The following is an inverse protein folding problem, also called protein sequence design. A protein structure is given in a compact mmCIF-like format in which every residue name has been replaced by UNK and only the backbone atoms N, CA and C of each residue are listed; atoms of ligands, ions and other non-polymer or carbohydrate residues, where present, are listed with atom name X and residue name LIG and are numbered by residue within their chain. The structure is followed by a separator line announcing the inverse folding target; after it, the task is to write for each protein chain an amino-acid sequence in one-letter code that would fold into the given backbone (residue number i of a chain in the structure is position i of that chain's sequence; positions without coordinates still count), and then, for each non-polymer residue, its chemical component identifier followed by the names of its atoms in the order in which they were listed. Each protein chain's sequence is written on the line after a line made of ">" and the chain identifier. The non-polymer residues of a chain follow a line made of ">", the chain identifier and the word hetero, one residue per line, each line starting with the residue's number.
data_IF_187690772890
#
_entry.id   IF_187690772890
#
_cell.length_a   1.000
_cell.length_b   1.000
_cell.length_c   1.000
_cell.angle_alpha   90.00
_cell.angle_beta   90.00
_cell.angle_gamma   90.00
#
_symmetry.space_group_name_H-M   'P 1'
#
loop_
_entity.id
_entity.type
_entity.pdbx_description
1 polymer ?
#
# COMPACT_ATOMS: atom_id res chain seq x y z
N UNK A 1 -9.62 -18.87 52.05
CA UNK A 1 -9.53 -17.93 51.03
C UNK A 1 -8.97 -18.81 49.92
N UNK A 2 -9.49 -19.33 49.19
CA UNK A 2 -8.56 -19.93 47.96
C UNK A 2 -7.64 -19.17 47.06
N UNK A 3 -6.16 -18.58 47.24
CA UNK A 3 -5.46 -18.24 46.16
C UNK A 3 -4.97 -19.06 45.25
N UNK A 4 -6.01 -18.24 44.01
CA UNK A 4 -5.74 -18.26 42.76
C UNK A 4 -4.36 -17.95 42.17
N UNK A 5 -3.28 -18.88 42.26
CA UNK A 5 -2.25 -18.78 41.79
C UNK A 5 -2.37 -18.43 40.30
N UNK A 6 -1.82 -16.83 39.98
CA UNK A 6 -1.61 -16.89 38.12
C UNK A 6 -1.00 -17.73 37.23
N UNK A 7 -0.99 -18.00 36.43
CA UNK A 7 -0.07 -18.93 35.43
C UNK A 7 1.27 -18.28 35.41
N UNK A 8 2.59 -18.95 35.24
CA UNK A 8 3.79 -18.09 35.32
C UNK A 8 3.54 -17.30 33.59
N UNK A 9 3.81 -16.34 34.23
CA UNK A 9 3.50 -15.80 32.67
C UNK A 9 4.85 -16.24 32.14
N UNK A 10 4.72 -17.30 30.35
CA UNK A 10 5.90 -17.15 29.38
C UNK A 10 6.41 -16.03 29.23
N UNK A 11 8.31 -15.95 29.69
CA UNK A 11 8.97 -15.27 29.38
C UNK A 11 9.10 -15.41 27.79
N UNK A 12 9.12 -14.25 26.68
CA UNK A 12 9.09 -14.42 25.59
C UNK A 12 10.27 -14.95 25.34
N UNK A 13 10.70 -15.72 24.57
CA UNK A 13 12.06 -16.14 23.87
C UNK A 13 12.45 -15.20 22.85
N UNK A 14 13.73 -14.97 23.23
CA UNK A 14 13.95 -13.80 22.62
C UNK A 14 14.44 -14.20 21.60
N UNK A 15 13.68 -13.56 20.26
CA UNK A 15 13.32 -13.80 18.75
C UNK A 15 14.71 -13.69 18.56
N UNK A 16 15.79 -14.35 17.59
CA UNK A 16 17.05 -14.65 16.74
C UNK A 16 16.04 -13.56 16.28
N UNK A 17 17.72 -12.22 16.60
CA UNK A 17 17.52 -11.37 15.92
C UNK A 17 17.00 -10.78 14.31
N UNK A 18 15.41 -10.33 14.77
CA UNK A 18 14.66 -9.83 13.37
C UNK A 18 15.06 -8.84 13.29
N UNK A 19 15.94 -9.46 11.54
CA UNK A 19 16.05 -8.58 10.53
C UNK A 19 15.61 -7.57 10.25
N UNK A 20 16.04 -6.57 10.34
CA UNK A 20 14.86 -5.22 10.50
C UNK A 20 14.37 -5.01 9.12
N UNK A 21 12.96 -5.85 8.78
CA UNK A 21 11.95 -5.53 7.72
C UNK A 21 11.35 -4.32 7.56
N UNK A 22 11.56 -3.38 6.68
CA UNK A 22 11.02 -2.47 6.97
C UNK A 22 10.96 -2.08 5.77
N UNK A 23 9.25 -0.74 5.06
CA UNK A 23 8.99 -0.53 4.25
C UNK A 23 8.05 -1.21 3.18
N UNK A 24 7.52 -2.35 4.15
CA UNK A 24 6.26 -3.37 3.03
C UNK A 24 4.93 -2.71 3.06
N UNK A 25 4.75 -2.93 2.18
CA UNK A 25 2.93 -2.67 1.57
C UNK A 25 2.23 -3.97 2.25
N UNK A 26 1.10 -3.58 2.64
CA UNK A 26 -0.02 -4.65 3.14
C UNK A 26 -1.33 -4.33 2.55
N UNK A 27 -2.13 -5.31 2.40
CA UNK A 27 -3.78 -5.32 1.85
C UNK A 27 -4.29 -6.40 2.70
N UNK A 28 -5.03 -6.44 2.93
CA UNK A 28 -5.85 -7.78 3.18
C UNK A 28 -7.73 -7.97 2.43
N UNK A 29 -7.76 -9.30 2.81
CA UNK A 29 -9.33 -9.92 2.37
C UNK A 29 -9.76 -9.94 4.19
N UNK A 30 -11.08 -9.80 4.18
CA UNK A 30 -11.79 -10.57 5.69
C UNK A 30 -11.16 -11.69 6.45
N UNK A 31 -10.44 -12.47 5.72
CA UNK A 31 -9.60 -13.72 6.05
C UNK A 31 -8.18 -13.54 6.16
N UNK A 32 -7.61 -13.02 5.42
CA UNK A 32 -6.17 -13.21 5.27
C UNK A 32 -5.42 -11.25 5.01
N UNK A 33 -4.67 -11.46 5.87
CA UNK A 33 -3.65 -10.10 5.94
C UNK A 33 -2.72 -10.76 5.17
N UNK A 34 -1.65 -9.64 4.39
CA UNK A 34 -0.94 -10.05 3.21
C UNK A 34 0.47 -8.89 3.54
N UNK A 35 1.11 -9.39 3.37
CA UNK A 35 3.02 -8.25 3.58
C UNK A 35 3.30 -8.59 1.68
N UNK A 36 3.33 -7.04 1.40
CA UNK A 36 4.22 -8.20 0.03
C UNK A 36 5.45 -7.27 0.13
N UNK A 37 6.97 -7.41 -0.48
CA UNK A 37 7.79 -6.92 -0.91
C UNK A 37 8.56 -6.51 0.33
N UNK A 38 9.75 -5.57 0.30
CA UNK A 38 10.09 -4.85 1.39
C UNK A 38 11.48 -4.59 1.25
N UNK A 39 12.18 -4.27 2.22
CA UNK A 39 13.57 -4.45 2.83
C UNK A 39 14.03 -5.15 3.85
N UNK A 40 15.15 -5.90 3.59
CA UNK A 40 15.69 -7.02 4.44
C UNK A 40 17.28 -6.25 4.62
N UNK A 41 17.36 -5.79 6.15
CA UNK A 41 19.04 -5.30 6.35
C UNK A 41 19.78 -6.50 6.58
N UNK A 42 21.04 -6.70 6.11
CA UNK A 42 21.48 -5.84 5.59
C UNK A 42 21.37 -6.81 3.64
N UNK A 43 20.52 -7.59 3.52
CA UNK A 43 20.28 -8.58 2.24
C UNK A 43 19.43 -7.39 1.04
N UNK A 44 18.76 -5.98 1.36
CA UNK A 44 18.34 -5.74 0.73
C UNK A 44 17.04 -5.60 0.09
N UNK A 45 16.43 -5.77 -1.01
CA UNK A 45 15.11 -5.54 -1.46
C UNK A 45 14.64 -7.11 -1.46
N UNK A 46 13.09 -7.38 -1.21
CA UNK A 46 12.87 -8.67 -1.43
C UNK A 46 11.23 -8.60 -1.91
N UNK A 47 11.38 -9.67 -2.58
CA UNK A 47 10.12 -10.24 -3.36
C UNK A 47 9.29 -10.77 -3.06
N UNK A 48 9.47 -11.19 -1.42
CA UNK A 48 8.63 -12.32 -0.76
C UNK A 48 7.41 -11.70 -0.43
N UNK A 49 6.60 -12.27 0.06
CA UNK A 49 4.93 -12.38 0.29
C UNK A 49 4.92 -13.06 1.28
N UNK A 50 4.23 -12.54 2.75
CA UNK A 50 3.61 -13.08 3.91
C UNK A 50 2.68 -13.21 4.03
N UNK A 51 2.08 -14.18 4.43
CA UNK A 51 0.57 -13.80 5.51
C UNK A 51 0.31 -14.61 6.78
N UNK A 52 -0.77 -13.87 6.97
CA UNK A 52 -1.48 -14.60 8.13
C UNK A 52 -3.23 -14.87 8.17
N UNK A 53 -3.55 -15.51 9.19
CA UNK A 53 -4.60 -16.09 8.73
C UNK A 53 -5.65 -14.66 10.09
N UNK A 54 -6.66 -13.99 9.97
CA UNK A 54 -6.89 -12.77 10.54
C UNK A 54 -7.51 -13.79 12.26
N UNK A 55 -8.58 -14.54 11.90
CA UNK A 55 -8.96 -15.11 12.93
C UNK A 55 -8.58 -15.78 13.86
N UNK A 56 -7.20 -16.20 13.34
CA UNK A 56 -6.12 -17.53 14.16
C UNK A 56 -4.85 -16.89 14.58
N UNK A 57 -4.68 -17.07 15.72
CA UNK A 57 -3.56 -16.65 15.99
C UNK A 57 -1.91 -17.62 15.27
N UNK A 58 -0.97 -17.21 14.94
CA UNK A 58 0.45 -17.87 14.62
C UNK A 58 1.71 -17.22 14.25
N UNK A 59 2.32 -17.61 13.25
CA UNK A 59 3.42 -16.93 12.78
C UNK A 59 2.64 -16.41 11.13
N UNK A 60 3.48 -15.68 10.79
CA UNK A 60 3.24 -15.47 8.94
C UNK A 60 3.34 -16.51 8.64
N UNK A 61 3.16 -16.78 7.41
CA UNK A 61 3.68 -18.34 6.60
C UNK A 61 4.08 -17.52 4.87
N UNK A 62 4.73 -18.00 4.16
CA UNK A 62 5.20 -17.81 3.31
C UNK A 62 3.77 -18.02 2.03
N UNK A 63 3.63 -17.08 1.37
CA UNK A 63 2.59 -16.89 0.61
C UNK A 63 2.77 -16.96 -1.05
N UNK A 64 4.16 -16.96 -1.15
CA UNK A 64 5.08 -16.94 -2.62
C UNK A 64 5.89 -15.40 -2.69
N UNK A 65 5.91 -15.50 -4.12
CA UNK A 65 6.82 -13.82 -4.63
C UNK A 65 5.87 -13.28 -5.38
N UNK A 66 6.48 -11.80 -5.49
CA UNK A 66 6.27 -10.71 -6.75
C UNK A 66 7.30 -10.99 -7.62
N UNK A 67 6.78 -10.35 -9.11
CA UNK A 67 7.54 -10.85 -10.23
C UNK A 67 8.89 -9.90 -9.86
N UNK A 68 9.21 -9.20 -9.56
CA UNK A 68 10.43 -8.34 -8.78
C UNK A 68 10.72 -8.11 -7.36
N UNK A 69 11.79 -8.00 -6.59
CA UNK A 69 12.40 -7.56 -5.61
C UNK A 69 12.41 -5.66 -5.37
N UNK A 70 11.43 -5.11 -4.25
CA UNK A 70 11.57 -3.98 -4.28
C UNK A 70 11.05 -3.25 -2.81
N UNK A 71 11.25 -2.19 -2.82
CA UNK A 71 10.87 -1.62 -1.35
C UNK A 71 10.10 -0.35 -1.17
N UNK A 72 9.75 0.11 -3.12
CA UNK A 72 9.11 1.62 -2.64
C UNK A 72 7.57 1.43 -3.19
N UNK A 73 6.69 0.36 -3.27
CA UNK A 73 5.77 -0.47 -3.86
C UNK A 73 4.80 0.03 -2.49
N UNK A 74 3.13 0.20 -3.76
CA UNK A 74 2.27 0.46 -2.61
C UNK A 74 0.99 -0.49 -3.01
N UNK A 75 0.08 -0.96 -2.28
CA UNK A 75 -0.92 -2.04 -2.19
C UNK A 75 -2.28 -1.51 -2.01
N UNK A 76 -3.23 -2.30 -2.70
CA UNK A 76 -4.64 -1.83 -3.15
C UNK A 76 -5.31 -3.31 -2.82
N UNK A 77 -6.48 -3.12 -2.54
CA UNK A 77 -6.96 -4.71 -2.36
C UNK A 77 -8.47 -4.41 -3.13
N UNK A 78 -9.17 -5.86 -3.58
CA UNK A 78 -10.52 -6.54 -3.96
C UNK A 78 -11.08 -7.09 -2.43
N UNK A 79 -11.96 -7.46 -2.36
CA UNK A 79 -12.28 -8.86 -1.59
C UNK A 79 -11.82 -10.06 -1.66
N UNK A 80 -11.43 -10.61 -2.99
CA UNK A 80 -10.99 -11.53 -3.11
C UNK A 80 -9.61 -11.60 -3.64
N UNK A 81 -9.03 -10.65 -4.23
CA UNK A 81 -7.38 -10.01 -4.89
C UNK A 81 -6.57 -8.68 -3.86
N UNK A 82 -5.48 -9.43 -3.44
CA UNK A 82 -4.30 -8.16 -3.54
C UNK A 82 -3.40 -8.14 -4.68
N UNK A 83 -3.31 -6.57 -4.95
CA UNK A 83 -2.62 -5.78 -5.73
C UNK A 83 -1.15 -5.19 -5.69
N UNK A 84 -0.41 -5.05 -6.02
CA UNK A 84 0.79 -4.54 -5.84
C UNK A 84 1.68 -3.66 -6.37
N UNK A 85 1.36 -2.63 -6.87
CA UNK A 85 2.06 -1.60 -7.81
C UNK A 85 3.37 -1.28 -7.58
N UNK A 86 3.86 -0.97 -8.33
CA UNK A 86 5.95 -0.82 -8.42
C UNK A 86 6.76 -1.89 -8.19
N UNK A 87 6.52 -3.26 -8.57
CA UNK A 87 7.39 -4.06 -8.53
C UNK A 87 7.98 -3.53 -10.03
N UNK A 88 9.17 -4.75 -10.39
CA UNK A 88 9.24 -4.31 -11.78
C UNK A 88 10.62 -3.65 -12.22
N UNK A 89 11.02 -2.39 -11.08
CA UNK A 89 12.57 -2.16 -11.34
C UNK A 89 13.55 -2.44 -11.13
N UNK A 90 14.21 -2.97 -12.28
CA UNK A 90 15.30 -3.71 -11.84
C UNK A 90 16.42 -2.65 -11.57
N UNK A 91 16.21 -1.64 -12.08
CA UNK A 91 17.64 -0.65 -11.32
C UNK A 91 17.54 -0.32 -10.04
N UNK A 92 17.00 -0.65 -9.39
CA UNK A 92 17.11 -0.25 -7.38
C UNK A 92 16.70 1.06 -7.28
N UNK A 93 16.21 1.73 -7.99
CA UNK A 93 15.27 3.31 -8.36
C UNK A 93 13.89 3.10 -7.62
N UNK A 94 13.34 1.55 -7.70
CA UNK A 94 11.76 1.84 -7.37
C UNK A 94 10.95 2.64 -8.25
N UNK A 95 10.96 3.02 -9.57
CA UNK A 95 10.39 3.61 -10.46
C UNK A 95 9.28 2.58 -11.13
N UNK A 96 9.01 0.84 -10.50
CA UNK A 96 8.62 0.78 -11.73
C UNK A 96 6.95 0.78 -12.05
N UNK A 97 6.51 0.62 -13.18
CA UNK A 97 5.29 0.64 -13.82
C UNK A 97 4.30 -0.95 -13.74
N UNK A 98 4.77 -1.87 -13.22
CA UNK A 98 3.87 -3.19 -13.30
C UNK A 98 3.19 -3.42 -11.88
N UNK A 99 1.97 -3.67 -12.28
CA UNK A 99 1.01 -4.11 -11.56
C UNK A 99 0.81 -5.82 -11.02
N UNK A 100 1.20 -6.01 -9.89
CA UNK A 100 1.02 -7.68 -9.52
C UNK A 100 -0.28 -8.25 -8.75
N UNK A 101 -0.83 -9.08 -9.54
CA UNK A 101 -2.44 -9.71 -8.51
C UNK A 101 -1.94 -11.21 -8.08
N UNK A 102 -2.27 -10.85 -6.38
CA UNK A 102 -2.70 -12.32 -5.64
C UNK A 102 -4.26 -12.70 -5.76
N UNK A 103 -4.32 -13.70 -5.80
CA UNK A 103 -5.75 -14.52 -5.34
C UNK A 103 -5.40 -14.49 -4.11
N UNK A 104 -6.70 -13.70 -2.78
CA UNK A 104 -6.48 -14.15 -1.58
C UNK A 104 -6.60 -15.99 -1.07
N UNK A 105 -7.29 -16.36 -1.92
CA UNK A 105 -7.63 -17.63 -1.31
C UNK A 105 -6.90 -18.82 -2.19
N UNK A 106 -5.86 -18.68 -2.32
CA UNK A 106 -4.65 -19.78 -3.13
C UNK A 106 -3.36 -19.00 -2.67
N UNK A 107 -2.54 -19.36 -2.56
CA UNK A 107 -1.18 -19.16 -1.76
C UNK A 107 -0.46 -19.82 -3.64
N UNK A 108 0.38 -19.26 -3.67
CA UNK A 108 1.23 -19.15 -5.23
C UNK A 108 2.09 -17.43 -5.34
N UNK A 109 2.89 -17.43 -6.72
CA UNK A 109 3.54 -16.21 -7.00
C UNK A 109 2.73 -15.11 -7.81
N UNK A 110 2.73 -13.76 -7.28
CA UNK A 110 2.34 -12.74 -8.17
C UNK A 110 2.16 -13.30 -9.22
N UNK A 111 1.19 -13.05 -10.55
CA UNK A 111 1.12 -12.70 -11.51
C UNK A 111 1.49 -11.42 -11.79
N UNK A 112 2.11 -11.14 -13.46
CA UNK A 112 1.50 -9.81 -13.70
C UNK A 112 0.54 -9.51 -14.51
N UNK A 113 0.02 -8.79 -13.45
CA UNK A 113 -1.66 -7.75 -14.01
C UNK A 113 -1.75 -6.33 -15.20
N UNK A 114 -0.85 -6.14 -15.33
CA UNK A 114 -0.64 -5.04 -16.38
C UNK A 114 0.32 -3.68 -15.70
N UNK A 115 0.34 -2.82 -16.16
CA UNK A 115 1.24 -1.46 -16.03
C UNK A 115 0.24 -0.26 -15.67
N UNK A 116 0.98 0.50 -15.09
CA UNK A 116 0.41 2.00 -14.84
C UNK A 116 0.59 2.88 -15.43
N UNK A 117 -0.10 3.87 -15.73
CA UNK A 117 0.32 4.82 -17.17
C UNK A 117 1.60 5.70 -16.51
N UNK A 118 1.77 5.78 -14.91
CA UNK A 118 3.10 6.04 -14.66
C UNK A 118 3.67 5.21 -13.54
N UNK A 119 4.93 5.48 -13.51
CA UNK A 119 5.76 4.80 -12.46
C UNK A 119 5.10 5.25 -10.92
N UNK A 120 5.10 3.96 -9.75
CA UNK A 120 4.48 3.89 -8.79
C UNK A 120 5.13 4.59 -7.59
N UNK A 121 6.56 4.37 -7.71
CA UNK A 121 7.65 5.14 -6.63
C UNK A 121 6.91 5.84 -5.56
N UNK A 122 6.78 5.38 -4.17
CA UNK A 122 5.92 6.48 -3.26
C UNK A 122 4.33 6.82 -3.20
N UNK A 123 4.17 5.95 -4.22
CA UNK A 123 2.61 6.62 -3.94
C UNK A 123 1.67 6.23 -3.07
N UNK A 124 0.63 6.54 -3.00
CA UNK A 124 -0.28 6.01 -2.40
C UNK A 124 -1.50 5.67 -3.01
N UNK A 125 -1.99 4.53 -2.53
CA UNK A 125 -3.19 3.57 -3.05
C UNK A 125 -4.27 3.54 -2.13
N UNK A 126 -5.61 3.73 -2.90
CA UNK A 126 -6.81 3.88 -2.03
C UNK A 126 -7.63 2.81 -3.11
N UNK A 127 -8.81 1.62 -2.45
CA UNK A 127 -9.06 0.82 -3.39
C UNK A 127 -10.95 0.93 -3.05
N UNK A 128 -12.13 0.68 -3.61
CA UNK A 128 -13.36 0.46 -3.00
C UNK A 128 -12.88 -1.46 -3.76
N UNK A 129 -14.03 -2.01 -4.14
CA UNK A 129 -14.82 -3.22 -4.22
C UNK A 129 -14.10 -3.76 -6.10
N UNK A 130 -13.96 -2.44 -6.50
CA UNK A 130 -13.80 -2.48 -8.03
C UNK A 130 -12.58 -2.17 -8.67
N UNK A 131 -12.48 -0.98 -7.70
CA UNK A 131 -11.24 0.17 -8.65
C UNK A 131 -10.45 0.31 -7.68
N UNK A 132 -8.85 0.44 -8.02
CA UNK A 132 -7.97 1.42 -7.16
C UNK A 132 -7.62 2.42 -7.79
N UNK A 133 -7.33 3.84 -6.51
CA UNK A 133 -6.39 4.91 -7.35
C UNK A 133 -5.62 4.72 -6.38
N UNK A 134 -4.49 5.14 -7.65
CA UNK A 134 -3.29 5.48 -7.12
C UNK A 134 -2.71 7.17 -7.33
N UNK A 135 -2.21 7.65 -5.99
CA UNK A 135 -1.86 9.58 -6.29
C UNK A 135 -0.76 9.31 -5.80
N UNK A 136 -0.08 10.63 -6.39
CA UNK A 136 1.30 11.43 -6.21
C UNK A 136 2.45 10.37 -7.10
N UNK A 137 3.23 10.82 -6.99
CA UNK A 137 4.98 9.42 -7.53
C UNK A 137 6.32 10.31 -6.99
N UNK A 138 7.32 9.73 -6.37
CA UNK A 138 8.42 10.13 -6.75
C UNK A 138 9.07 10.10 -7.84
N UNK A 139 9.94 10.67 -8.91
CA UNK A 139 10.51 10.58 -10.01
C UNK A 139 11.71 10.91 -9.41
N UNK A 140 12.58 10.71 -11.29
CA UNK A 140 14.04 11.05 -11.03
C UNK A 140 14.25 12.62 -10.62
N UNK A 141 15.56 13.02 -10.43
CA UNK A 141 16.00 14.35 -9.78
C UNK A 141 15.25 15.54 -10.66
N UNK A 142 14.55 15.53 -11.76
CA UNK A 142 14.25 16.10 -12.53
C UNK A 142 12.28 16.27 -12.47
N UNK A 143 11.95 15.45 -12.20
CA UNK A 143 10.37 15.03 -11.87
C UNK A 143 10.39 14.29 -10.53
N UNK A 144 10.56 14.96 -9.93
CA UNK A 144 10.79 14.21 -8.34
C UNK A 144 9.24 14.12 -7.37
N UNK A 145 8.13 15.31 -8.38
CA UNK A 145 6.93 14.85 -7.23
C UNK A 145 5.98 15.06 -8.53
N UNK A 146 4.87 14.05 -8.17
CA UNK A 146 4.40 13.65 -9.16
C UNK A 146 2.54 13.85 -8.62
N UNK A 147 1.92 15.07 -9.47
CA UNK A 147 0.10 15.01 -9.01
C UNK A 147 -0.85 14.01 -9.32
N UNK A 148 -0.30 13.28 -10.39
CA UNK A 148 -1.10 12.31 -10.92
C UNK A 148 -1.86 11.47 -10.45
N UNK A 149 -3.25 11.24 -10.55
CA UNK A 149 -3.71 10.04 -10.19
C UNK A 149 -3.78 9.30 -11.36
N UNK A 150 -3.48 8.17 -11.12
CA UNK A 150 -4.03 7.01 -11.86
C UNK A 150 -5.13 5.78 -11.40
N UNK A 151 -6.25 5.71 -12.40
CA UNK A 151 -7.16 4.60 -12.18
C UNK A 151 -6.77 3.23 -12.74
N UNK A 152 -7.15 2.00 -12.07
CA UNK A 152 -7.01 0.30 -11.89
C UNK A 152 -8.19 -0.36 -11.66
N UNK A 153 -8.49 -0.70 -12.84
CA UNK A 153 -9.88 -2.19 -12.37
C UNK A 153 -9.17 -3.03 -12.24
N UNK A 154 -9.63 -3.84 -10.49
CA UNK A 154 -9.26 -4.74 -10.48
C UNK A 154 -9.98 -5.71 -10.46
N UNK A 155 -11.31 -6.08 -11.29
CA UNK A 155 -11.61 -7.29 -11.78
C UNK A 155 -11.71 -7.49 -13.06
N UNK A 156 -11.49 -6.86 -14.33
CA UNK A 156 -11.08 -6.91 -15.30
C UNK A 156 -9.88 -7.15 -15.90
N UNK A 157 -8.56 -6.06 -15.26
CA UNK A 157 -7.28 -6.16 -15.51
C UNK A 157 -7.09 -5.08 -16.45
N UNK A 158 -5.73 -5.01 -17.12
CA UNK A 158 -5.45 -4.04 -18.32
C UNK A 158 -5.00 -2.81 -17.07
N UNK A 159 -3.98 -2.10 -18.21
CA UNK A 159 -3.19 -1.02 -17.72
C UNK A 159 -4.02 -0.56 -16.89
N UNK A 160 -3.29 0.91 -15.90
CA UNK A 160 -3.87 1.84 -15.35
C UNK A 160 -3.89 3.25 -16.19
N UNK A 161 -4.67 3.85 -15.88
CA UNK A 161 -5.08 5.06 -16.75
C UNK A 161 -5.08 6.25 -15.98
N UNK A 162 -4.74 7.27 -16.60
CA UNK A 162 -4.91 8.70 -15.83
C UNK A 162 -6.13 9.09 -15.51
N UNK A 163 -6.38 9.41 -14.56
CA UNK A 163 -7.82 9.66 -13.78
C UNK A 163 -7.74 11.03 -13.22
N UNK A 164 -6.94 12.01 -13.21
CA UNK A 164 -6.70 13.55 -12.82
C UNK A 164 -5.48 13.66 -12.33
N UNK A 165 -5.57 14.83 -11.23
CA UNK A 165 -3.97 15.27 -10.96
C UNK A 165 -4.96 15.18 -9.10
N UNK A 166 -3.88 14.87 -7.90
CA UNK A 166 -3.85 16.20 -6.43
C UNK A 166 -4.12 17.29 -6.98
N UNK A 167 -4.60 18.11 -6.00
CA UNK A 167 -4.34 20.01 -6.12
C UNK A 167 -3.07 20.24 -5.58
N UNK A 168 -2.26 19.36 -5.35
CA UNK A 168 -0.43 19.69 -5.12
C UNK A 168 0.29 18.45 -5.04
N UNK A 169 1.61 19.17 -6.13
CA UNK A 169 2.52 17.99 -6.68
C UNK A 169 3.17 17.74 -5.12
N UNK A 170 3.06 16.48 -4.81
CA UNK A 170 3.67 15.37 -3.86
C UNK A 170 3.86 14.15 -4.07
N UNK A 171 4.80 13.04 -2.67
CA UNK A 171 4.83 12.21 -2.88
C UNK A 171 3.99 11.49 -1.45
N UNK A 172 2.68 10.94 -1.65
CA UNK A 172 2.12 10.83 0.05
C UNK A 172 3.03 9.93 0.35
N UNK A 173 3.55 9.29 -0.10
CA UNK A 173 4.36 7.73 0.91
C UNK A 173 3.51 7.07 1.33
N UNK A 174 2.81 7.11 1.34
CA UNK A 174 1.61 5.86 2.85
C UNK A 174 0.05 5.99 1.81
N UNK A 175 -0.44 5.18 2.02
CA UNK A 175 -2.12 4.71 1.61
C UNK A 175 -3.18 5.80 1.94
N UNK A 176 -4.20 5.94 0.84
CA UNK A 176 -4.67 6.74 1.28
C UNK A 176 -6.28 5.99 2.10
N UNK A 177 -6.88 7.43 2.60
CA UNK A 177 -7.74 6.58 3.43
C UNK A 177 -9.26 6.45 2.73
N UNK A 178 -10.06 5.13 2.54
CA UNK A 178 -10.81 4.70 1.36
C UNK A 178 -12.19 4.52 2.24
N UNK A 179 -13.48 4.53 1.49
CA UNK A 179 -14.69 4.28 1.78
C UNK A 179 -15.08 3.92 0.18
N UNK A 180 -16.40 3.33 0.22
CA UNK A 180 -16.85 2.76 -1.18
C UNK A 180 -16.72 3.72 -2.07
N UNK A 181 -16.91 5.39 -2.10
CA UNK A 181 -17.13 6.27 -3.09
C UNK A 181 -15.42 7.26 -3.38
N UNK A 182 -15.19 6.88 -1.90
CA UNK A 182 -14.13 8.17 -2.46
C UNK A 182 -12.76 7.44 -1.68
N UNK A 183 -11.48 8.05 -2.08
CA UNK A 183 -10.12 7.86 -1.84
C UNK A 183 -9.78 9.48 -1.42
N UNK A 184 -9.07 9.47 0.01
CA UNK A 184 -8.49 10.85 0.07
C UNK A 184 -7.06 10.75 0.67
N UNK A 185 -6.44 11.53 0.34
CA UNK A 185 -4.88 11.67 0.34
C UNK A 185 -4.35 12.18 1.23
N UNK A 186 -3.63 12.58 2.48
CA UNK A 186 -2.83 13.46 3.18
C UNK A 186 -1.39 13.89 3.54
N UNK A 187 -0.73 14.88 3.65
CA UNK A 187 0.17 15.02 4.06
C UNK A 187 1.32 14.72 2.70
N UNK A 188 2.69 14.41 3.15
CA UNK A 188 3.82 13.96 2.12
C UNK A 188 4.47 14.93 1.58
N UNK A 189 5.71 14.44 1.34
CA UNK A 189 6.85 15.58 0.71
C UNK A 189 6.45 16.16 -0.45
N UNK A 190 7.15 17.42 -0.69
CA UNK A 190 6.59 18.56 -1.61
C UNK A 190 7.85 18.80 -1.81
N UNK A 191 8.96 18.85 -1.81
CA UNK A 191 10.37 18.46 -2.41
C UNK A 191 11.52 17.28 -2.12
N UNK A 192 12.02 17.14 -2.82
CA UNK A 192 13.61 16.27 -2.98
C UNK A 192 13.89 16.18 -1.41
N UNK A 193 14.07 16.89 -1.02
CA UNK A 193 15.21 16.88 -0.20
C UNK A 193 14.34 16.12 1.37
N UNK A 194 12.85 16.38 1.45
CA UNK A 194 12.67 15.71 2.58
C UNK A 194 12.01 16.55 4.01
N UNK A 195 12.91 17.86 3.35
CA UNK A 195 12.56 18.80 4.39
C UNK A 195 11.59 19.10 4.46
N UNK A 196 10.41 19.82 3.68
CA UNK A 196 9.45 20.18 3.65
C UNK A 196 7.89 18.97 3.38
N UNK A 197 6.98 19.36 3.90
CA UNK A 197 5.83 17.97 4.02
C UNK A 197 4.71 18.81 3.90
N UNK A 198 3.94 18.46 3.45
CA UNK A 198 2.53 19.25 3.20
C UNK A 198 1.47 18.93 4.31
N UNK A 199 0.35 19.53 5.04
CA UNK A 199 -1.20 19.50 5.32
C UNK A 199 -1.78 19.24 4.39
N UNK A 200 -1.95 19.27 3.39
CA UNK A 200 -2.98 19.54 2.74
C UNK A 200 -3.64 17.90 2.19
N UNK A 201 -5.00 17.75 2.28
CA UNK A 201 -5.80 16.63 2.23
C UNK A 201 -6.10 16.92 0.76
N UNK A 202 -6.68 15.82 -0.08
CA UNK A 202 -7.42 16.01 -1.13
C UNK A 202 -8.33 14.76 -1.33
N UNK A 203 -9.46 14.58 -1.77
CA UNK A 203 -10.42 13.58 -2.12
C UNK A 203 -10.94 13.56 -3.42
N UNK A 204 -10.71 12.05 -3.82
CA UNK A 204 -10.76 11.97 -5.28
C UNK A 204 -12.27 10.95 -5.06
N UNK A 205 -13.12 11.10 -6.09
CA UNK A 205 -14.24 10.33 -6.34
C UNK A 205 -13.53 8.79 -7.13
N UNK A 206 -14.16 7.64 -6.81
CA UNK A 206 -13.58 6.46 -7.32
C UNK A 206 -14.62 6.37 -9.07
N UNK A 207 -15.69 7.27 -8.87
CA UNK A 207 -16.83 7.23 -10.98
C UNK A 207 -16.26 8.54 -11.39
N UNK A 208 -16.29 10.19 -10.67
CA UNK A 208 -15.94 10.93 -11.26
C UNK A 208 -14.87 11.23 -11.94
N UNK A 209 -14.36 11.31 -13.08
CA UNK A 209 -13.32 12.00 -13.66
C UNK A 209 -13.21 13.73 -13.31
N UNK A 210 -11.48 14.01 -13.28
CA UNK A 210 -10.91 15.04 -13.43
C UNK A 210 -10.51 15.26 -11.77
N UNK A 211 -9.85 16.07 -11.59
CA UNK A 211 -9.09 16.43 -10.85
C UNK A 211 -9.27 16.13 -9.21
N UNK A 212 -8.90 16.10 -8.67
CA UNK A 212 -8.98 15.63 -6.98
C UNK A 212 -9.53 17.60 -6.50
N UNK A 213 -10.32 17.60 -5.79
CA UNK A 213 -10.83 18.54 -4.68
C UNK A 213 -10.36 18.48 -3.05
N UNK A 214 -9.66 19.75 -2.60
CA UNK A 214 -9.20 20.12 -1.49
C UNK A 214 -10.84 19.24 -0.70
N UNK A 215 -9.68 18.42 0.46
CA UNK A 215 -10.86 17.92 1.83
C UNK A 215 -10.18 18.75 3.16
N UNK A 216 -9.36 19.51 2.85
CA UNK A 216 -9.20 20.29 4.81
C UNK A 216 -7.46 20.09 4.64
N UNK A 217 -7.29 20.85 5.90
CA UNK A 217 -5.56 20.15 6.17
C UNK A 217 -5.42 19.17 7.25
N UNK A 218 -4.45 18.50 7.35
CA UNK A 218 -3.63 17.74 8.30
C UNK A 218 -3.77 18.63 9.62
N UNK A 219 -3.32 18.52 11.03
CA UNK A 219 -3.12 19.17 12.09
C UNK A 219 -1.48 19.70 11.89
N UNK A 220 -0.69 18.27 11.33
CA UNK A 220 0.39 18.27 11.78
C UNK A 220 0.95 18.15 10.23
N UNK A 221 2.48 18.31 9.12
CA UNK A 221 2.84 18.27 8.70
C UNK A 221 3.53 16.69 8.75
N UNK A 222 2.86 15.17 8.16
CA UNK A 222 3.88 14.20 7.96
C UNK A 222 4.08 13.02 6.94
N UNK A 223 4.27 12.48 7.00
CA UNK A 223 4.89 11.50 6.01
C UNK A 223 5.05 10.23 6.53
N UNK A 224 4.77 8.72 5.81
CA UNK A 224 4.91 7.66 6.22
C UNK A 224 4.03 7.13 7.21
N UNK A 225 2.44 7.68 7.04
CA UNK A 225 2.00 6.95 8.10
C UNK A 225 0.83 5.90 7.59
N UNK A 226 0.25 5.39 8.69
CA UNK A 226 -0.84 4.33 8.34
C UNK A 226 -2.05 4.87 7.95
N UNK A 227 -2.72 4.46 7.00
CA UNK A 227 -3.76 4.81 6.29
C UNK A 227 -5.04 3.19 6.45
N UNK A 228 -6.12 3.50 6.39
CA UNK A 228 -7.68 2.69 6.91
C UNK A 228 -8.11 2.44 5.76
N UNK A 229 -9.27 1.08 5.41
CA UNK A 229 -10.01 1.64 4.30
C UNK A 229 -11.18 0.19 5.20
N UNK A 230 -12.46 0.79 4.61
CA UNK A 230 -13.61 -0.35 5.08
C UNK A 230 -13.81 -0.88 4.23
N UNK A 231 -12.80 -0.69 2.81
CA UNK A 231 -13.87 -1.38 1.80
C UNK A 231 -14.01 -2.98 1.92
N UNK A 232 -13.27 -3.51 2.66
CA UNK A 232 -13.26 -5.28 2.72
C UNK A 232 -14.54 -6.10 3.89
N UNK A 233 -15.38 -4.66 3.98
CA UNK A 233 -16.52 -5.64 5.30
C UNK A 233 -15.74 -5.50 6.08
N UNK A 234 -15.46 -4.06 6.74
CA UNK A 234 -14.85 -3.96 7.78
C UNK A 234 -16.15 -3.41 8.94
N UNK A 235 -16.51 -3.77 9.43
CA UNK A 235 -17.86 -3.71 10.62
C UNK A 235 -19.07 -3.44 9.98
N UNK A 236 -19.12 -3.11 8.58
CA UNK A 236 -20.16 -2.10 7.87
C UNK A 236 -20.81 -3.05 6.85
N UNK A 237 -20.71 -4.00 6.75
CA UNK A 237 -21.41 -4.75 6.33
C UNK A 237 -22.93 -5.39 7.08
N UNK A 238 -23.77 -4.17 7.31
CA UNK A 238 -25.31 -4.78 8.03
C UNK A 238 -25.97 -4.22 6.34
#
# INVERSE_FOLDING_TARGET
>A
FLMIRRPPRSTPKPSSAASDVYKRQSCSSSTRGVWMNGYVHPSGNVNTIDYVEIATTGNATDFGDTTTANNTVTAAASPTRGFCFGPGSSAGNGYGSDINMITFASTGNAIDFGEGAFGFARCAAGSNTVRALIAGRQGPASAYRGEQIQKFNMASGGNAINFGELIASRGPGSNAITNGTRAVWGGGFTDPSAANMSTVMDYKEFESSGNAVSFGDMGLKRDYYAAINDTHGGLGGF
#
